data_IF_207481262638
#
_entry.id   IF_207481262638
#
_cell.length_a   1.000
_cell.length_b   1.000
_cell.length_c   1.000
_cell.angle_alpha   90.00
_cell.angle_beta   90.00
_cell.angle_gamma   90.00
#
_symmetry.space_group_name_H-M   'P 1'
#
loop_
_entity.id
_entity.type
_entity.pdbx_description
1 polymer ?
#
# COMPACT_ATOMS: atom_id res chain seq x y z
N UNK A 1 -1.17 3.68 2.62
CA UNK A 1 -0.16 2.51 3.45
C UNK A 1 -0.60 2.53 4.77
N UNK A 2 -1.02 2.98 5.47
CA UNK A 2 -1.62 2.84 7.47
C UNK A 2 -2.97 2.13 7.13
N UNK A 3 -3.79 2.49 6.66
CA UNK A 3 -5.02 1.78 6.32
C UNK A 3 -5.39 0.54 6.29
N UNK A 4 -4.60 0.28 5.43
CA UNK A 4 -4.69 -1.12 4.92
C UNK A 4 -4.00 -2.25 5.84
N UNK A 5 -3.14 -1.81 6.56
CA UNK A 5 -2.37 -2.75 7.71
C UNK A 5 -3.23 -3.43 8.60
N UNK A 6 -4.35 -2.38 9.17
CA UNK A 6 -5.61 -3.05 10.13
C UNK A 6 -6.80 -3.63 9.41
N UNK A 7 -6.63 -2.79 8.39
CA UNK A 7 -8.18 -2.88 7.92
C UNK A 7 -7.98 -4.14 6.87
N UNK A 8 -6.70 -4.97 6.31
CA UNK A 8 -6.58 -6.34 5.64
C UNK A 8 -5.98 -7.14 6.38
N UNK A 9 -5.47 -6.70 7.67
CA UNK A 9 -4.82 -7.64 8.79
C UNK A 9 -3.54 -8.06 8.42
N UNK A 10 -2.97 -7.36 7.76
CA UNK A 10 -1.62 -7.91 6.99
C UNK A 10 -0.95 -7.03 7.39
N UNK A 11 0.36 -7.85 7.36
CA UNK A 11 2.01 -7.13 6.78
C UNK A 11 1.61 -6.14 5.67
N UNK A 12 1.93 -4.80 5.77
CA UNK A 12 2.28 -4.15 4.47
C UNK A 12 3.90 -3.95 4.21
N UNK A 13 4.03 -4.17 3.18
CA UNK A 13 5.63 -3.33 2.82
C UNK A 13 5.27 -2.44 1.51
N UNK A 14 5.87 -1.93 1.36
CA UNK A 14 5.24 -0.72 0.73
C UNK A 14 6.84 -0.03 0.29
N UNK A 15 6.97 -0.21 -1.24
CA UNK A 15 8.39 0.42 -1.52
C UNK A 15 7.87 1.97 -2.46
N UNK A 16 8.66 2.97 -2.31
CA UNK A 16 8.18 4.40 -3.51
C UNK A 16 9.10 4.77 -4.05
N UNK A 17 9.33 5.55 -5.45
CA UNK A 17 10.62 6.24 -5.80
C UNK A 17 9.93 7.84 -5.21
N UNK A 18 11.31 8.08 -5.36
CA UNK A 18 11.38 9.81 -4.94
C UNK A 18 11.25 10.13 -6.31
N UNK A 19 10.62 11.47 -6.63
CA UNK A 19 10.55 12.24 -7.32
C UNK A 19 12.34 13.28 -7.75
N UNK A 20 13.17 12.43 -8.63
CA UNK A 20 14.29 13.26 -8.75
C UNK A 20 14.58 14.46 -9.43
N UNK A 21 15.90 15.11 -10.13
CA UNK A 21 15.77 16.24 -10.81
C UNK A 21 15.74 15.19 -12.23
N UNK A 22 16.38 14.08 -12.44
CA UNK A 22 16.00 13.59 -14.11
C UNK A 22 14.61 13.44 -14.17
N UNK A 23 13.39 12.92 -13.21
CA UNK A 23 12.14 12.95 -13.60
C UNK A 23 11.43 14.07 -13.49
N UNK A 24 12.47 15.56 -12.91
CA UNK A 24 12.01 17.12 -13.25
C UNK A 24 12.35 17.20 -14.78
N UNK A 25 13.52 17.37 -14.92
CA UNK A 25 13.71 17.71 -16.46
C UNK A 25 13.30 16.88 -17.36
N UNK A 26 12.56 15.55 -17.65
CA UNK A 26 11.66 14.63 -18.01
C UNK A 26 10.49 15.42 -18.50
N UNK A 27 9.42 15.61 -17.04
CA UNK A 27 8.50 16.17 -17.66
C UNK A 27 8.51 17.41 -17.57
N UNK A 28 9.55 18.46 -17.18
CA UNK A 28 9.23 19.48 -17.71
C UNK A 28 9.33 19.63 -20.05
N UNK A 29 10.40 18.50 -20.19
CA UNK A 29 10.42 18.61 -21.56
C UNK A 29 9.53 17.73 -22.44
N UNK A 30 8.43 17.03 -21.73
CA UNK A 30 7.47 16.43 -22.31
C UNK A 30 5.95 16.90 -21.92
N UNK A 31 5.95 17.52 -21.06
CA UNK A 31 4.47 18.69 -19.80
C UNK A 31 4.45 19.29 -20.16
N UNK A 32 5.96 20.18 -20.13
CA UNK A 32 5.79 21.22 -19.45
C UNK A 32 6.46 21.37 -18.06
N UNK A 33 6.63 22.61 -17.63
CA UNK A 33 6.91 23.14 -16.55
C UNK A 33 5.84 23.18 -15.33
N UNK A 34 6.65 21.73 -14.29
CA UNK A 34 5.74 21.46 -12.93
C UNK A 34 6.05 22.53 -11.97
N UNK A 35 4.55 22.81 -11.72
CA UNK A 35 5.12 23.86 -10.03
C UNK A 35 4.74 23.37 -9.10
N UNK A 36 3.95 22.40 -9.20
CA UNK A 36 3.39 21.17 -7.67
C UNK A 36 4.07 20.34 -7.57
N UNK A 37 4.62 19.95 -8.30
CA UNK A 37 5.83 19.06 -8.33
C UNK A 37 6.88 18.87 -7.96
N UNK A 38 7.52 18.39 -6.72
CA UNK A 38 8.85 19.02 -6.07
C UNK A 38 9.50 17.62 -5.93
N UNK A 39 10.95 18.12 -6.21
CA UNK A 39 12.16 16.59 -5.16
C UNK A 39 11.58 16.24 -4.48
N UNK A 40 11.82 15.04 -3.80
CA UNK A 40 11.46 14.74 -3.12
C UNK A 40 10.26 13.66 -3.44
N UNK A 41 9.12 13.52 -2.15
CA UNK A 41 8.02 12.70 -1.63
C UNK A 41 8.66 11.07 -1.94
N UNK A 42 7.73 10.53 -2.28
CA UNK A 42 8.09 8.46 -1.95
C UNK A 42 8.75 8.62 -0.43
N UNK A 43 7.87 6.91 -0.23
CA UNK A 43 8.10 6.51 1.34
C UNK A 43 8.55 5.24 1.11
N UNK A 44 8.95 4.49 1.55
CA UNK A 44 9.10 3.37 1.85
C UNK A 44 9.36 2.57 2.53
N UNK A 45 8.79 1.22 3.28
CA UNK A 45 8.85 1.06 4.63
C UNK A 45 8.27 -0.14 4.76
N UNK A 46 8.05 -0.52 5.98
CA UNK A 46 7.20 -1.91 6.40
C UNK A 46 6.24 -1.47 8.01
N UNK A 47 5.59 -1.89 7.98
CA UNK A 47 4.13 -2.01 8.76
C UNK A 47 3.48 -3.55 9.35
N UNK A 48 3.64 -3.48 10.64
CA UNK A 48 2.97 -4.30 11.19
C UNK A 48 1.42 -4.19 11.37
N UNK A 49 0.87 -5.03 11.09
CA UNK A 49 -0.83 -4.99 11.39
C UNK A 49 -1.52 -4.31 12.33
N UNK A 50 -1.31 -4.12 13.10
CA UNK A 50 -1.05 -3.13 14.26
C UNK A 50 -0.76 -1.53 14.17
N UNK A 51 -0.41 -1.01 13.00
CA UNK A 51 0.15 0.43 12.25
C UNK A 51 1.35 0.35 12.99
N UNK A 52 2.12 -0.12 13.43
CA UNK A 52 3.27 0.03 14.13
C UNK A 52 4.35 0.00 12.53
N UNK A 53 5.71 0.59 13.00
CA UNK A 53 6.69 0.48 11.71
C UNK A 53 7.94 -0.30 11.97
N UNK A 54 8.37 -1.13 11.26
CA UNK A 54 9.44 -2.05 11.42
C UNK A 54 10.76 -1.46 11.42
N UNK A 55 10.54 -1.11 10.15
CA UNK A 55 12.11 -0.43 9.84
C UNK A 55 11.61 0.27 8.84
N UNK A 56 12.08 1.51 9.10
CA UNK A 56 11.42 2.95 8.34
C UNK A 56 10.20 3.64 8.72
N UNK A 57 9.30 4.74 8.49
CA UNK A 57 9.41 4.95 7.24
C UNK A 57 10.78 5.58 6.74
N UNK A 58 11.42 5.01 5.23
CA UNK A 58 13.01 5.98 4.75
C UNK A 58 12.04 6.92 3.78
N UNK A 59 12.61 8.04 3.79
CA UNK A 59 11.63 8.87 2.96
C UNK A 59 13.55 9.79 2.22
N UNK A 60 12.98 10.82 0.79
CA UNK A 60 13.99 11.47 1.03
C UNK A 60 14.82 10.83 -0.31
N UNK A 61 15.83 11.32 -0.64
CA UNK A 61 16.61 11.19 -1.66
C UNK A 61 18.03 9.93 -2.07
N UNK A 62 17.76 9.82 -0.42
CA UNK A 62 18.96 9.01 -0.84
C UNK A 62 18.25 7.25 -0.71
N UNK A 63 19.02 6.65 -1.76
CA UNK A 63 18.96 5.10 -1.80
C UNK A 63 19.36 4.41 -0.62
N UNK A 64 17.98 3.84 -0.39
CA UNK A 64 18.11 2.87 0.90
C UNK A 64 17.41 1.19 0.98
N UNK A 65 18.57 -0.03 1.20
CA UNK A 65 17.09 -1.12 1.45
C UNK A 65 17.26 -1.16 2.94
N UNK A 66 15.94 -1.53 2.69
CA UNK A 66 15.19 -1.75 4.09
C UNK A 66 14.84 -2.91 4.21
N UNK A 67 15.03 -3.22 5.26
CA UNK A 67 15.19 -5.16 6.25
C UNK A 67 14.27 -5.08 7.42
N UNK A 68 13.77 -5.81 6.98
CA UNK A 68 12.84 -6.05 8.26
C UNK A 68 12.74 -7.71 8.92
N UNK A 69 12.33 -8.63 10.06
CA UNK A 69 11.59 -9.39 9.98
C UNK A 69 10.18 -9.43 10.30
N UNK A 70 9.52 -10.48 9.38
CA UNK A 70 8.13 -10.62 9.83
C UNK A 70 7.76 -11.48 10.83
N UNK A 71 7.54 -11.78 11.85
CA UNK A 71 6.69 -12.81 12.46
C UNK A 71 4.89 -13.43 12.26
N UNK A 72 5.33 -14.30 11.20
CA UNK A 72 3.52 -14.56 10.96
C UNK A 72 2.83 -14.92 12.16
N UNK A 73 3.43 -15.65 13.10
CA UNK A 73 2.90 -15.81 14.25
C UNK A 73 1.96 -15.11 15.00
N UNK A 74 2.27 -13.55 14.78
CA UNK A 74 1.71 -12.50 15.39
C UNK A 74 0.15 -12.13 14.39
N UNK A 75 -0.03 -13.17 13.40
CA UNK A 75 -1.51 -12.58 12.50
C UNK A 75 -2.51 -13.28 13.63
N UNK A 76 -2.06 -14.40 14.40
CA UNK A 76 -3.13 -14.84 15.44
C UNK A 76 -3.88 -13.91 16.40
N UNK A 77 -3.39 -13.10 16.82
CA UNK A 77 -3.61 -12.04 17.91
C UNK A 77 -4.80 -11.08 17.36
N UNK A 78 -4.15 -10.53 16.20
CA UNK A 78 -4.77 -9.40 15.20
C UNK A 78 -6.35 -9.81 14.70
N UNK A 79 -6.59 -11.08 14.47
CA UNK A 79 -7.70 -11.78 14.48
C UNK A 79 -8.51 -11.75 16.04
N UNK A 80 -7.98 -11.90 17.11
CA UNK A 80 -8.77 -11.27 17.95
C UNK A 80 -9.40 -10.40 18.49
N UNK A 81 -8.60 -8.86 17.95
CA UNK A 81 -8.59 -7.85 18.23
C UNK A 81 -9.54 -7.13 17.08
N UNK A 82 -9.95 -7.90 15.83
CA UNK A 82 -9.61 -6.90 14.39
C UNK A 82 -10.77 -7.66 13.49
N UNK A 83 -10.96 -9.21 13.40
CA UNK A 83 -11.71 -9.95 12.88
C UNK A 83 -13.07 -9.05 11.77
N UNK A 84 -12.32 -8.62 10.53
CA UNK A 84 -13.31 -7.85 9.71
C UNK A 84 -14.27 -8.56 8.74
N UNK A 85 -13.40 -9.71 8.44
CA UNK A 85 -14.15 -10.54 7.54
C UNK A 85 -14.93 -11.77 8.25
N UNK A 86 -14.63 -11.79 9.37
CA UNK A 86 -15.36 -12.89 10.24
C UNK A 86 -16.44 -12.27 11.19
N UNK A 87 -15.85 -11.99 12.91
CA UNK A 87 -17.09 -11.91 14.03
C UNK A 87 -17.39 -10.60 13.97
N UNK A 88 -16.86 -9.45 13.31
CA UNK A 88 -17.31 -8.03 13.63
C UNK A 88 -17.74 -7.81 11.80
N UNK A 89 -18.08 -8.96 10.88
CA UNK A 89 -18.40 -8.55 9.48
C UNK A 89 -19.79 -8.61 9.83
N UNK A 90 -20.56 -7.85 8.83
CA UNK A 90 -22.17 -7.65 8.91
C UNK A 90 -22.67 -7.93 7.61
N UNK A 91 -22.69 -9.24 6.97
CA UNK A 91 -23.53 -9.71 5.82
C UNK A 91 -24.74 -9.48 5.90
N UNK A 92 -25.40 -9.30 6.59
CA UNK A 92 -26.40 -9.18 6.75
C UNK A 92 -27.07 -7.68 6.23
N UNK A 93 -26.10 -6.77 6.17
CA UNK A 93 -25.97 -5.36 6.20
C UNK A 93 -25.42 -5.29 4.71
N UNK A 94 -24.03 -5.65 4.50
CA UNK A 94 -23.25 -5.36 3.16
C UNK A 94 -22.62 -6.38 3.47
N UNK A 95 -22.61 -7.01 1.92
CA UNK A 95 -22.06 -7.88 1.33
C UNK A 95 -20.84 -7.48 0.18
N UNK A 96 -19.38 -7.52 0.30
CA UNK A 96 -18.05 -7.70 -0.84
C UNK A 96 -18.27 -8.59 -1.29
N UNK A 97 -19.04 -8.78 -2.81
CA UNK A 97 -18.58 -9.61 -3.76
C UNK A 97 -18.12 -9.12 -4.77
N UNK A 98 -17.20 -9.76 -5.62
CA UNK A 98 -16.13 -9.42 -7.06
C UNK A 98 -16.59 -10.30 -7.89
N UNK A 99 -16.64 -10.39 -9.00
CA UNK A 99 -16.79 -11.42 -10.16
C UNK A 99 -14.97 -11.57 -10.57
N UNK A 100 -14.62 -12.76 -9.98
CA UNK A 100 -13.34 -13.45 -10.46
C UNK A 100 -13.03 -14.28 -11.32
N UNK A 101 -14.41 -13.88 -12.49
CA UNK A 101 -14.07 -14.46 -13.91
C UNK A 101 -12.88 -14.36 -14.68
N UNK A 102 -12.12 -14.54 -15.46
CA UNK A 102 -11.31 -14.12 -16.26
C UNK A 102 -11.71 -13.43 -17.49
N UNK A 103 -12.15 -12.68 -17.57
CA UNK A 103 -13.19 -11.74 -18.78
C UNK A 103 -12.46 -10.81 -19.58
N UNK A 104 -12.10 -11.29 -20.69
CA UNK A 104 -11.21 -10.31 -21.23
C UNK A 104 -11.93 -9.55 -21.45
N UNK A 105 -11.69 -8.14 -22.39
CA UNK A 105 -12.85 -6.87 -22.64
C UNK A 105 -13.31 -6.60 -23.61
N UNK A 106 -13.16 -7.76 -24.42
CA UNK A 106 -14.42 -8.33 -25.84
C UNK A 106 -15.42 -9.59 -24.80
N UNK A 107 -15.09 -9.80 -23.79
CA UNK A 107 -15.81 -10.53 -23.56
C UNK A 107 -16.86 -10.47 -22.59
N UNK A 108 -16.62 -9.27 -22.50
CA UNK A 108 -17.81 -8.31 -21.29
C UNK A 108 -19.31 -8.17 -22.19
N UNK A 109 -20.46 -9.24 -21.80
CA UNK A 109 -21.80 -8.87 -22.15
C UNK A 109 -22.20 -8.09 -20.99
N UNK A 110 -22.87 -7.10 -21.97
CA UNK A 110 -23.50 -5.60 -21.64
C UNK A 110 -24.68 -6.01 -20.86
#
# INVERSE_FOLDING_TARGET
>A
MKSHAPSGQCWVIYASNTVDHYCRDWMETKLGKQELIKTGGGISGTLHPFNIYLDGPHQGLEQKLIICNIDLSQLCIIQVFIDSAGHYSRPEVRQNDANYAPVWSNEKIF
#
